data_IF_731674791162
#
_entry.id   IF_731674791162
#
_cell.length_a   1.000
_cell.length_b   1.000
_cell.length_c   1.000
_cell.angle_alpha   90.00
_cell.angle_beta   90.00
_cell.angle_gamma   90.00
#
_symmetry.space_group_name_H-M   'P 1'
#
loop_
_entity.id
_entity.type
_entity.pdbx_description
1 polymer ?
#
# COMPACT_ATOMS: atom_id res chain seq x y z
N UNK A 1 -32.70 13.51 -59.96
CA UNK A 1 -31.44 14.39 -59.11
C UNK A 1 -32.06 14.98 -58.09
N UNK A 2 -33.54 15.54 -57.85
CA UNK A 2 -34.15 15.83 -56.90
C UNK A 2 -34.58 15.32 -55.61
N UNK A 3 -34.79 13.98 -55.76
CA UNK A 3 -35.02 12.81 -54.46
C UNK A 3 -33.32 12.27 -54.13
N UNK A 4 -32.21 12.72 -55.01
CA UNK A 4 -30.83 11.67 -54.02
C UNK A 4 -30.45 13.23 -53.53
N UNK A 5 -31.35 14.46 -53.40
CA UNK A 5 -30.62 15.55 -52.81
C UNK A 5 -31.39 15.30 -51.73
N UNK A 6 -32.30 14.83 -51.28
CA UNK A 6 -33.20 15.05 -49.95
C UNK A 6 -32.13 13.86 -49.10
N UNK A 7 -31.95 12.54 -49.88
CA UNK A 7 -31.39 11.82 -49.06
C UNK A 7 -29.93 11.99 -48.54
N UNK A 8 -29.18 12.69 -48.75
CA UNK A 8 -27.50 13.64 -48.89
C UNK A 8 -28.10 14.44 -47.66
N UNK A 9 -29.46 15.14 -47.76
CA UNK A 9 -29.87 15.87 -46.23
C UNK A 9 -30.11 15.38 -45.03
N UNK A 10 -30.59 13.94 -45.27
CA UNK A 10 -31.24 13.93 -44.45
C UNK A 10 -30.04 12.77 -42.87
N UNK A 11 -28.48 12.07 -44.19
CA UNK A 11 -27.68 11.47 -43.35
C UNK A 11 -26.53 12.57 -42.85
N UNK A 12 -26.69 13.93 -43.22
CA UNK A 12 -25.75 14.56 -42.65
C UNK A 12 -25.93 15.08 -40.94
N UNK A 13 -27.67 14.93 -40.77
CA UNK A 13 -27.67 15.60 -39.14
C UNK A 13 -27.86 14.76 -38.06
N UNK A 14 -27.16 13.46 -38.18
CA UNK A 14 -26.44 12.37 -37.57
C UNK A 14 -25.27 12.07 -36.85
N UNK A 15 -24.57 13.20 -37.88
CA UNK A 15 -23.09 13.49 -36.91
C UNK A 15 -23.25 14.28 -35.96
N UNK A 16 -23.95 14.42 -35.16
CA UNK A 16 -24.02 14.97 -33.72
C UNK A 16 -23.26 14.13 -32.90
N UNK A 17 -22.11 15.13 -32.81
CA UNK A 17 -20.20 14.55 -32.17
C UNK A 17 -20.78 14.30 -31.22
N UNK A 18 -20.45 12.58 -30.32
CA UNK A 18 -20.59 12.23 -29.03
C UNK A 18 -19.02 12.82 -28.80
N UNK A 19 -19.00 14.01 -28.49
CA UNK A 19 -18.17 14.17 -27.41
C UNK A 19 -18.31 13.44 -25.89
N UNK A 20 -18.10 12.21 -25.79
CA UNK A 20 -17.87 11.43 -24.84
C UNK A 20 -17.05 12.51 -23.96
N UNK A 21 -17.66 13.64 -22.93
CA UNK A 21 -16.51 14.22 -22.00
C UNK A 21 -16.37 13.08 -20.78
N UNK A 22 -15.08 12.85 -20.98
CA UNK A 22 -14.18 11.85 -20.01
C UNK A 22 -14.25 13.03 -18.78
N UNK A 23 -15.48 12.19 -17.57
CA UNK A 23 -15.53 12.36 -16.72
C UNK A 23 -13.90 12.27 -15.95
N UNK A 24 -13.95 13.33 -15.50
CA UNK A 24 -12.12 13.16 -15.50
C UNK A 24 -12.28 13.19 -13.56
N UNK A 25 -11.91 12.36 -13.39
CA UNK A 25 -11.95 11.04 -12.32
C UNK A 25 -10.92 12.11 -11.49
N UNK A 26 -11.50 12.31 -10.38
CA UNK A 26 -10.57 13.29 -9.28
C UNK A 26 -11.32 12.89 -8.06
N UNK A 27 -9.86 13.43 -7.13
CA UNK A 27 -10.57 13.12 -5.25
C UNK A 27 -9.94 14.89 -5.19
N UNK A 28 -10.64 15.07 -4.05
CA UNK A 28 -10.42 16.31 -3.42
C UNK A 28 -9.72 15.75 -1.76
N UNK A 29 -8.66 16.80 -1.46
CA UNK A 29 -7.67 16.79 -0.78
C UNK A 29 -7.92 18.12 0.32
N UNK A 30 -8.23 18.34 1.54
CA UNK A 30 -8.20 19.64 2.11
C UNK A 30 -7.35 19.25 3.46
N UNK A 31 -7.36 20.34 4.12
CA UNK A 31 -6.58 19.81 4.98
C UNK A 31 -6.74 21.63 5.93
N UNK A 32 -5.43 21.63 6.94
CA UNK A 32 -4.97 22.34 7.86
C UNK A 32 -3.54 21.77 8.52
N UNK A 33 -2.38 22.91 8.01
CA UNK A 33 -1.06 22.50 8.60
C UNK A 33 -0.70 23.88 9.82
N UNK A 34 -0.62 22.95 11.15
CA UNK A 34 -0.16 23.94 11.93
C UNK A 34 1.34 23.90 11.90
N UNK A 35 2.09 25.49 12.73
CA UNK A 35 3.73 25.67 12.72
C UNK A 35 4.25 25.05 11.19
N UNK A 36 3.80 25.70 10.13
CA UNK A 36 4.03 24.80 8.93
C UNK A 36 5.86 25.60 8.54
N UNK A 37 6.09 24.91 7.88
CA UNK A 37 7.68 24.87 7.55
C UNK A 37 8.18 25.31 6.17
N UNK A 38 6.81 25.39 5.31
CA UNK A 38 6.76 25.13 4.08
C UNK A 38 5.49 26.21 3.75
N UNK A 39 5.34 27.33 2.50
CA UNK A 39 4.25 27.78 1.69
C UNK A 39 3.24 26.63 1.07
N UNK A 40 3.86 25.75 0.83
CA UNK A 40 3.57 24.87 -0.25
C UNK A 40 3.44 23.40 0.14
N UNK A 41 2.25 22.83 0.08
CA UNK A 41 2.03 21.66 0.38
C UNK A 41 1.99 20.90 -1.41
N UNK A 42 2.58 19.31 -1.45
CA UNK A 42 2.70 18.80 -2.53
C UNK A 42 1.93 17.55 -2.55
N UNK A 43 1.01 17.31 -3.20
CA UNK A 43 0.66 15.80 -3.58
C UNK A 43 1.30 14.96 -4.78
N UNK A 44 1.41 13.68 -4.85
CA UNK A 44 2.19 12.75 -6.21
C UNK A 44 1.43 11.92 -6.08
N UNK A 45 1.12 10.83 -7.37
CA UNK A 45 0.90 9.60 -7.40
C UNK A 45 1.94 9.41 -8.92
N UNK A 46 2.35 8.73 -8.94
CA UNK A 46 3.41 8.20 -9.86
C UNK A 46 4.21 9.38 -11.27
N UNK A 47 3.73 9.90 -12.27
CA UNK A 47 4.03 11.40 -12.76
C UNK A 47 2.86 12.21 -12.18
N UNK A 48 2.04 12.00 -12.02
CA UNK A 48 0.94 13.28 -11.82
C UNK A 48 1.02 13.42 -10.24
N UNK A 49 1.20 15.59 -9.86
CA UNK A 49 1.64 16.12 -9.17
C UNK A 49 0.89 17.50 -9.19
N UNK A 50 0.27 17.44 -7.57
CA UNK A 50 -0.73 19.04 -7.43
C UNK A 50 0.36 19.15 -6.34
N UNK A 51 -0.40 21.11 -6.57
CA UNK A 51 0.21 21.47 -4.81
C UNK A 51 -0.44 22.48 -4.71
N UNK A 52 -0.73 22.74 -3.71
CA UNK A 52 -1.20 24.13 -3.13
C UNK A 52 -0.74 25.05 -2.45
N UNK A 53 -0.66 25.96 -2.22
CA UNK A 53 -0.51 27.27 -1.17
C UNK A 53 -0.68 27.40 -0.29
N UNK A 54 -0.15 27.35 0.95
CA UNK A 54 -1.61 27.76 2.56
C UNK A 54 -1.61 28.76 2.37
N UNK A 55 -3.30 29.20 3.12
CA UNK A 55 -3.76 30.32 3.52
C UNK A 55 -2.91 30.75 4.79
N UNK A 56 -3.48 32.31 5.46
CA UNK A 56 -2.67 32.67 6.45
C UNK A 56 -3.04 31.64 7.73
N UNK A 57 -3.67 31.02 7.65
CA UNK A 57 -4.18 29.86 8.84
C UNK A 57 -3.79 28.48 8.64
N UNK A 58 -3.11 28.55 7.49
CA UNK A 58 -2.57 27.00 7.11
C UNK A 58 -3.44 25.75 6.38
N UNK A 59 -4.45 26.60 5.66
CA UNK A 59 -5.29 25.80 5.23
C UNK A 59 -5.05 25.22 3.95
N UNK A 60 -5.34 24.27 3.10
CA UNK A 60 -5.43 24.04 1.52
C UNK A 60 -6.05 23.33 1.33
N UNK A 61 -6.53 22.96 -0.04
CA UNK A 61 -7.23 22.46 -0.60
C UNK A 61 -6.45 21.95 -2.20
N UNK A 62 -6.76 20.61 -2.57
CA UNK A 62 -5.88 20.19 -3.77
C UNK A 62 -7.24 19.12 -4.72
N UNK A 63 -7.91 19.79 -6.20
CA UNK A 63 -8.15 18.28 -6.19
C UNK A 63 -6.99 17.82 -7.29
N UNK A 64 -6.88 16.33 -6.72
CA UNK A 64 -6.35 15.16 -7.84
C UNK A 64 -6.89 14.68 -8.38
N UNK A 65 -6.16 14.63 -9.60
CA UNK A 65 -6.47 13.81 -11.12
C UNK A 65 -6.31 12.55 -10.98
N UNK A 66 -6.95 11.23 -10.65
CA UNK A 66 -7.01 9.87 -10.60
C UNK A 66 -7.66 9.05 -11.32
N UNK A 67 -6.96 8.04 -12.07
CA UNK A 67 -8.38 7.15 -12.50
C UNK A 67 -8.56 6.06 -11.82
N UNK A 68 -7.33 5.36 -10.82
CA UNK A 68 -7.96 4.45 -9.68
C UNK A 68 -7.59 4.95 -8.53
N UNK A 69 -8.48 4.23 -7.45
CA UNK A 69 -7.93 3.98 -6.30
C UNK A 69 -6.58 3.76 -5.84
N UNK A 70 -5.77 4.61 -4.85
CA UNK A 70 -4.28 3.84 -3.95
C UNK A 70 -3.56 4.89 -3.45
N UNK A 71 -2.33 5.01 -3.34
CA UNK A 71 -1.93 5.62 -1.95
C UNK A 71 -1.48 7.27 -3.25
N UNK A 72 -1.68 8.03 -2.19
CA UNK A 72 -0.82 9.49 -2.80
C UNK A 72 0.30 10.15 -2.09
N UNK A 73 1.64 10.09 -2.21
CA UNK A 73 1.89 10.68 -1.16
C UNK A 73 2.03 12.11 -1.31
N UNK A 74 2.07 12.97 -0.01
CA UNK A 74 1.99 13.92 -0.10
C UNK A 74 3.03 14.98 0.88
N UNK A 75 3.80 15.85 1.19
CA UNK A 75 4.94 16.12 1.39
C UNK A 75 5.07 18.02 1.70
N UNK A 76 5.49 18.44 3.01
CA UNK A 76 5.45 19.65 3.63
C UNK A 76 6.79 19.73 4.03
N UNK A 77 7.27 20.77 4.02
CA UNK A 77 8.71 20.77 5.26
C UNK A 77 9.87 20.23 5.06
N UNK A 78 9.51 19.50 3.97
CA UNK A 78 11.08 17.92 3.98
C UNK A 78 10.49 17.09 4.33
N UNK A 79 9.22 16.98 5.11
CA UNK A 79 8.45 15.67 5.63
C UNK A 79 7.35 15.10 4.89
N UNK A 80 7.32 13.65 4.67
CA UNK A 80 6.46 13.02 3.40
C UNK A 80 5.82 11.80 4.13
N UNK A 81 4.29 12.24 4.06
CA UNK A 81 3.28 10.99 4.09
C UNK A 81 2.94 10.67 3.39
N UNK A 82 1.39 9.67 3.39
CA UNK A 82 0.75 9.26 2.23
C UNK A 82 -0.57 9.21 2.87
N UNK A 83 -1.36 9.39 1.81
CA UNK A 83 -2.93 8.91 2.27
C UNK A 83 -3.38 7.79 1.15
N UNK A 84 -4.25 6.97 0.79
CA UNK A 84 -5.01 6.45 0.64
C UNK A 84 -6.30 7.10 -0.21
N UNK A 85 -6.34 6.92 -1.67
CA UNK A 85 -7.60 7.94 -1.67
C UNK A 85 -8.27 6.95 -3.40
N UNK A 86 -9.90 7.27 -3.72
CA UNK A 86 -10.32 6.90 -4.83
C UNK A 86 -10.71 7.90 -5.43
N UNK A 87 -11.15 8.16 -6.80
CA UNK A 87 -12.12 9.00 -7.63
C UNK A 87 -13.10 9.08 -6.85
N UNK A 88 -13.44 10.24 -6.35
CA UNK A 88 -14.70 11.06 -5.84
C UNK A 88 -14.45 11.12 -4.57
N UNK A 89 -13.92 10.60 -4.05
CA UNK A 89 -13.66 10.64 -2.24
C UNK A 89 -13.44 12.37 -1.86
N UNK A 90 -13.63 13.03 -0.81
CA UNK A 90 -13.17 14.44 -0.25
C UNK A 90 -12.60 13.91 0.98
N UNK A 91 -11.35 14.11 1.31
CA UNK A 91 -10.70 13.61 2.31
C UNK A 91 -10.16 15.46 2.95
N UNK A 92 -10.39 14.86 4.20
CA UNK A 92 -9.72 16.19 5.09
C UNK A 92 -8.74 16.05 5.97
N UNK A 93 -7.67 16.52 5.91
CA UNK A 93 -6.65 16.22 6.63
C UNK A 93 -5.97 17.25 7.69
N UNK A 94 -5.68 16.88 9.01
CA UNK A 94 -4.97 17.78 10.03
C UNK A 94 -3.34 17.00 10.17
N UNK A 95 -2.64 18.09 10.31
CA UNK A 95 -1.32 17.96 10.70
C UNK A 95 -0.25 19.34 11.49
N UNK A 96 0.55 19.03 12.53
CA UNK A 96 1.40 19.88 13.14
C UNK A 96 2.77 19.30 12.68
N UNK A 97 3.44 20.16 12.12
CA UNK A 97 5.20 20.19 11.67
C UNK A 97 5.92 19.75 12.49
N UNK A 98 5.84 20.40 13.83
CA UNK A 98 6.51 19.90 15.08
C UNK A 98 6.46 18.76 15.17
N UNK A 99 5.20 17.78 15.14
CA UNK A 99 5.31 16.21 15.42
C UNK A 99 4.49 15.57 14.54
N UNK A 100 5.01 15.78 13.28
CA UNK A 100 4.33 15.52 12.01
C UNK A 100 3.84 14.03 11.95
N UNK A 101 4.20 13.02 12.12
CA UNK A 101 3.71 11.54 12.05
C UNK A 101 2.57 11.40 13.29
N UNK A 102 2.82 12.34 14.45
CA UNK A 102 2.13 11.69 15.57
C UNK A 102 0.82 12.51 15.62
N UNK A 103 0.56 13.63 14.59
CA UNK A 103 -0.58 14.69 14.82
C UNK A 103 -1.24 14.64 13.29
N UNK A 104 -0.51 13.42 12.36
CA UNK A 104 -1.56 13.27 11.52
C UNK A 104 -2.87 12.49 11.22
N UNK A 105 -4.01 13.38 11.32
CA UNK A 105 -5.00 12.98 11.26
C UNK A 105 -5.72 13.17 10.20
N UNK A 106 -6.71 12.36 9.98
CA UNK A 106 -8.10 12.33 8.62
C UNK A 106 -8.78 11.96 9.09
N UNK A 107 -10.13 12.39 8.40
CA UNK A 107 -11.87 12.48 8.01
C UNK A 107 -12.22 12.89 6.95
N UNK A 108 -13.77 13.12 6.57
CA UNK A 108 -14.54 12.43 5.75
C UNK A 108 -14.02 11.01 4.65
N UNK A 109 -14.04 11.08 4.00
CA UNK A 109 -14.14 10.15 2.84
C UNK A 109 -12.49 8.89 3.03
N UNK A 110 -12.63 7.53 3.23
CA UNK A 110 -11.50 7.10 3.51
C UNK A 110 -11.03 7.50 4.96
N UNK A 111 -11.52 8.37 6.01
CA UNK A 111 -10.73 8.56 6.62
C UNK A 111 -10.21 7.35 8.07
N UNK A 112 -11.09 6.33 7.91
CA UNK A 112 -10.40 5.09 8.81
C UNK A 112 -9.45 4.61 8.35
N UNK A 113 -9.41 4.43 6.59
CA UNK A 113 -8.68 3.52 6.10
C UNK A 113 -7.13 4.39 6.44
N UNK A 114 -7.23 5.47 6.06
CA UNK A 114 -6.05 6.63 6.39
C UNK A 114 -5.51 7.08 7.50
N UNK A 115 -6.81 6.93 8.52
CA UNK A 115 -5.96 6.93 10.29
C UNK A 115 -5.40 5.18 10.49
N UNK A 116 -5.84 4.32 9.71
CA UNK A 116 -5.50 3.02 9.97
C UNK A 116 -3.55 3.21 9.23
N UNK A 117 -3.17 3.67 7.86
CA UNK A 117 -2.25 4.00 7.43
C UNK A 117 -1.17 4.65 8.33
N UNK A 118 -1.94 6.12 8.55
CA UNK A 118 -1.03 6.63 9.87
C UNK A 118 -0.41 6.11 11.26
N UNK A 119 -1.69 5.01 11.17
CA UNK A 119 -1.10 4.10 12.65
C UNK A 119 0.17 3.30 12.52
N UNK A 120 -0.10 2.63 11.18
CA UNK A 120 0.87 2.11 10.33
C UNK A 120 2.31 2.34 10.68
N UNK A 121 2.12 3.40 10.19
CA UNK A 121 3.96 4.48 9.81
C UNK A 121 4.14 4.25 11.38
N UNK A 122 3.35 4.66 12.60
CA UNK A 122 3.80 4.93 13.90
C UNK A 122 4.25 3.64 14.44
N UNK A 123 3.52 3.12 13.90
CA UNK A 123 4.01 1.11 14.32
C UNK A 123 5.21 0.95 13.65
N UNK A 124 5.48 0.77 12.64
CA UNK A 124 7.07 0.53 11.90
C UNK A 124 7.62 1.16 12.77
N UNK A 125 7.97 1.75 13.28
CA UNK A 125 8.81 3.15 14.28
C UNK A 125 8.67 2.21 15.46
N UNK A 126 8.12 2.11 16.04
CA UNK A 126 8.19 0.93 17.38
C UNK A 126 8.35 -0.56 17.34
N UNK A 127 8.71 -1.07 16.02
CA UNK A 127 8.37 -2.03 16.08
C UNK A 127 9.91 -2.77 15.43
N UNK A 128 10.62 -4.06 16.24
CA UNK A 128 11.99 -4.06 16.06
C UNK A 128 12.51 -4.09 14.67
N UNK A 129 13.77 -4.05 14.70
CA UNK A 129 14.36 -3.79 13.10
C UNK A 129 14.37 -5.48 12.60
N UNK A 130 14.18 -4.85 11.19
CA UNK A 130 14.48 -6.38 10.84
C UNK A 130 15.65 -7.55 10.74
N UNK A 131 16.62 -6.89 11.50
CA UNK A 131 17.88 -7.41 12.02
C UNK A 131 17.74 -7.45 13.21
N UNK A 132 16.99 -6.96 14.16
CA UNK A 132 16.66 -7.63 15.92
C UNK A 132 15.44 -8.51 15.89
N UNK A 133 14.69 -8.77 14.49
CA UNK A 133 14.06 -10.21 13.98
C UNK A 133 15.13 -11.50 13.74
N UNK A 134 15.47 -11.06 12.60
CA UNK A 134 16.54 -12.23 11.69
C UNK A 134 17.30 -12.65 12.94
N UNK A 135 18.26 -12.09 14.35
CA UNK A 135 19.20 -12.63 14.81
C UNK A 135 18.50 -13.35 15.73
N UNK A 136 17.16 -13.95 16.10
CA UNK A 136 16.24 -14.21 17.19
C UNK A 136 16.71 -15.87 16.85
N UNK A 137 16.21 -16.61 18.00
CA UNK A 137 16.13 -18.35 17.23
C UNK A 137 14.59 -18.72 16.89
N UNK A 138 14.44 -20.03 16.24
CA UNK A 138 13.49 -20.14 15.51
C UNK A 138 12.42 -19.84 16.45
N UNK A 139 12.18 -20.10 17.59
CA UNK A 139 10.96 -20.24 18.73
C UNK A 139 10.51 -18.52 18.45
N UNK A 140 11.35 -17.54 18.64
CA UNK A 140 11.69 -16.19 19.54
C UNK A 140 11.29 -15.73 17.86
N UNK A 141 11.95 -15.89 16.71
CA UNK A 141 11.44 -15.33 15.54
C UNK A 141 9.97 -15.59 15.45
N UNK A 142 9.56 -16.47 15.18
CA UNK A 142 8.36 -16.96 14.87
C UNK A 142 6.62 -16.36 15.80
N UNK A 143 7.23 -16.35 16.79
CA UNK A 143 6.66 -15.73 17.83
C UNK A 143 6.49 -13.99 17.42
N UNK A 144 7.53 -13.49 17.44
CA UNK A 144 7.55 -11.75 16.85
C UNK A 144 6.50 -11.96 15.74
N UNK A 145 7.01 -12.46 14.47
CA UNK A 145 6.33 -12.30 13.26
C UNK A 145 4.64 -12.48 14.06
N UNK A 146 4.57 -13.65 14.54
CA UNK A 146 2.89 -14.07 14.60
C UNK A 146 2.37 -12.80 15.63
N UNK A 147 2.96 -12.41 16.59
CA UNK A 147 2.69 -11.01 17.35
C UNK A 147 1.96 -9.62 16.34
N UNK A 148 3.49 -9.74 15.75
CA UNK A 148 3.16 -8.46 14.96
C UNK A 148 2.30 -8.72 13.86
N UNK A 149 2.03 -9.54 13.78
CA UNK A 149 0.92 -10.14 12.31
C UNK A 149 -0.33 -9.80 13.16
N UNK A 150 -0.76 -10.15 14.78
CA UNK A 150 -1.65 -10.12 15.09
C UNK A 150 -2.33 -8.70 15.43
N UNK A 151 -1.38 -7.86 15.39
CA UNK A 151 -1.30 -6.32 16.36
C UNK A 151 -1.69 -5.20 14.62
N UNK A 152 -1.06 -5.58 13.90
CA UNK A 152 -1.48 -5.08 12.88
C UNK A 152 -3.00 -5.59 12.13
N UNK A 153 -3.21 -6.68 12.17
CA UNK A 153 -4.83 -7.29 12.41
C UNK A 153 -5.63 -6.33 13.46
N UNK A 154 -5.13 -6.21 14.62
CA UNK A 154 -5.77 -5.66 15.52
C UNK A 154 -6.47 -3.90 15.34
N UNK A 155 -5.06 -3.19 14.40
CA UNK A 155 -5.74 -2.08 14.15
C UNK A 155 -6.97 -1.93 13.02
N UNK A 156 -6.51 -3.01 12.01
CA UNK A 156 -7.30 -2.68 10.32
C UNK A 156 -8.97 -3.20 11.21
N UNK A 157 -9.23 -3.85 12.42
CA UNK A 157 -10.46 -3.70 13.00
C UNK A 157 -11.69 -2.62 13.08
N UNK A 158 -10.41 -1.50 12.95
CA UNK A 158 -11.07 0.08 13.42
C UNK A 158 -11.71 0.06 11.76
N UNK A 159 -11.22 -0.47 10.40
CA UNK A 159 -11.25 -0.32 9.23
C UNK A 159 -12.92 -0.76 8.78
N UNK A 160 -13.65 0.19 7.90
CA UNK A 160 -15.15 -0.48 7.68
C UNK A 160 -14.88 -0.84 5.95
N UNK A 161 -14.17 -0.89 5.52
CA UNK A 161 -14.14 -1.31 4.20
C UNK A 161 -13.59 -2.57 3.90
N UNK A 162 -14.37 -3.17 3.61
CA UNK A 162 -14.17 -4.90 3.28
C UNK A 162 -13.02 -5.32 2.30
N UNK A 163 -13.51 -4.47 1.02
CA UNK A 163 -12.35 -4.42 -0.02
C UNK A 163 -10.83 -4.02 0.39
N UNK A 164 -10.71 -3.16 1.08
CA UNK A 164 -9.44 -2.82 1.72
C UNK A 164 -8.75 -3.64 2.95
N UNK A 165 -10.20 -4.16 3.44
CA UNK A 165 -9.55 -5.52 4.43
C UNK A 165 -9.16 -6.49 3.93
N UNK A 166 -9.77 -7.02 2.90
CA UNK A 166 -9.76 -8.05 2.03
C UNK A 166 -7.91 -7.75 1.57
N UNK A 167 -7.61 -6.89 1.17
CA UNK A 167 -6.19 -6.42 0.72
C UNK A 167 -5.19 -6.40 1.77
N UNK A 168 -5.94 -5.50 2.59
CA UNK A 168 -4.12 -5.86 3.90
C UNK A 168 -4.38 -7.13 4.59
N UNK A 169 -5.58 -8.25 4.48
CA UNK A 169 -5.02 -9.40 4.88
C UNK A 169 -4.24 -9.97 4.14
N UNK A 170 -4.08 -10.13 2.72
CA UNK A 170 -3.48 -10.62 1.45
C UNK A 170 -2.15 -10.51 1.35
N UNK A 171 -1.97 -9.20 1.92
CA UNK A 171 -0.53 -8.54 2.16
C UNK A 171 0.17 -8.68 2.99
N UNK A 172 -0.40 -9.09 4.66
CA UNK A 172 -0.41 -9.14 5.92
C UNK A 172 0.33 -11.12 5.50
N UNK A 173 -0.69 -11.26 5.04
CA UNK A 173 -0.02 -12.85 4.60
C UNK A 173 1.12 -13.06 3.82
N UNK A 174 1.26 -12.44 2.27
CA UNK A 174 1.99 -12.68 1.75
C UNK A 174 3.59 -12.48 2.28
N UNK A 175 3.66 -10.96 3.11
CA UNK A 175 4.52 -10.48 4.20
C UNK A 175 5.17 -11.31 5.21
N UNK A 176 4.06 -11.79 6.33
CA UNK A 176 4.40 -12.69 7.06
C UNK A 176 5.41 -14.23 6.59
N UNK A 177 4.78 -14.41 4.78
CA UNK A 177 5.41 -15.77 4.26
C UNK A 177 6.77 -15.88 3.80
N UNK A 178 6.69 -14.55 3.49
CA UNK A 178 8.42 -13.63 2.60
C UNK A 178 9.57 -13.89 3.48
N UNK A 179 9.11 -13.51 4.62
CA UNK A 179 9.97 -13.42 5.86
C UNK A 179 10.61 -14.27 6.53
N UNK A 180 9.31 -15.29 6.37
CA UNK A 180 9.49 -17.24 6.94
C UNK A 180 10.64 -17.39 5.93
N UNK A 181 10.54 -17.33 4.48
CA UNK A 181 11.29 -18.02 3.94
C UNK A 181 12.90 -17.28 3.61
N UNK A 182 13.00 -16.18 4.07
CA UNK A 182 14.06 -15.52 4.49
C UNK A 182 14.69 -15.79 5.74
N UNK A 183 14.12 -16.36 6.56
CA UNK A 183 14.61 -16.26 7.93
C UNK A 183 16.22 -17.12 8.01
N UNK A 184 16.12 -18.28 7.06
CA UNK A 184 17.45 -19.23 7.52
C UNK A 184 18.39 -18.75 7.11
N UNK A 185 18.66 -18.05 5.85
CA UNK A 185 19.84 -17.33 5.31
C UNK A 185 19.80 -15.93 6.03
N UNK A 186 18.94 -15.49 5.95
CA UNK A 186 19.29 -13.80 7.29
C UNK A 186 19.28 -14.20 8.11
N UNK A 187 19.28 -14.96 8.54
CA UNK A 187 19.90 -15.33 10.55
C UNK A 187 21.62 -16.03 10.45
N UNK A 188 21.84 -16.47 9.55
CA UNK A 188 23.46 -16.91 9.06
C UNK A 188 23.98 -14.86 8.89
N UNK A 189 23.48 -14.70 8.00
CA UNK A 189 23.62 -13.48 7.37
C UNK A 189 24.22 -12.33 8.58
N UNK A 190 22.88 -11.96 9.10
CA UNK A 190 23.00 -10.75 10.04
C UNK A 190 23.86 -11.45 11.72
N UNK A 191 24.15 -13.07 12.03
CA UNK A 191 24.98 -13.32 12.98
C UNK A 191 26.29 -13.80 12.19
N UNK A 192 26.81 -13.53 11.49
CA UNK A 192 28.31 -13.87 10.82
C UNK A 192 28.39 -15.27 10.55
N UNK A 193 27.66 -15.93 10.37
CA UNK A 193 28.20 -17.80 10.07
C UNK A 193 28.21 -17.73 8.74
N UNK A 194 29.21 -18.95 8.72
CA UNK A 194 29.55 -19.26 7.42
C UNK A 194 28.26 -19.65 6.40
N UNK A 195 28.29 -20.06 5.40
CA UNK A 195 27.09 -19.93 4.62
C UNK A 195 26.39 -22.02 4.88
N UNK A 196 25.46 -22.08 5.51
CA UNK A 196 25.07 -23.56 5.29
C UNK A 196 25.57 -23.81 6.91
N UNK A 197 25.86 -23.00 7.97
CA UNK A 197 26.18 -23.57 9.67
C UNK A 197 25.49 -23.66 10.09
N UNK A 198 23.88 -22.78 9.71
CA UNK A 198 22.40 -23.31 10.01
C UNK A 198 21.54 -23.50 9.70
N UNK A 199 20.57 -24.60 9.96
CA UNK A 199 19.05 -24.89 9.60
C UNK A 199 18.67 -24.43 10.81
N UNK A 200 16.99 -24.45 9.78
CA UNK A 200 15.59 -24.44 10.69
C UNK A 200 15.49 -25.68 11.21
N UNK A 201 14.36 -25.81 11.96
CA UNK A 201 14.18 -27.33 12.22
C UNK A 201 13.13 -27.83 11.14
N UNK A 202 12.96 -29.00 11.02
CA UNK A 202 12.55 -30.22 9.33
C UNK A 202 11.00 -29.13 9.59
N UNK A 203 10.28 -29.45 10.54
CA UNK A 203 8.88 -28.74 10.62
C UNK A 203 8.66 -27.29 9.92
N UNK A 204 10.03 -26.28 10.34
CA UNK A 204 10.05 -25.09 9.73
C UNK A 204 9.10 -24.50 8.94
N UNK A 205 9.59 -25.26 7.59
CA UNK A 205 8.77 -25.10 6.47
C UNK A 205 7.08 -25.47 6.12
N UNK A 206 6.97 -26.12 7.05
CA UNK A 206 5.34 -27.00 7.16
C UNK A 206 4.46 -26.20 6.27
N UNK A 207 4.32 -24.61 6.83
CA UNK A 207 3.34 -23.51 5.95
C UNK A 207 3.87 -23.61 4.10
N UNK A 208 4.53 -24.64 3.85
CA UNK A 208 4.68 -23.80 2.63
C UNK A 208 3.70 -25.45 2.08
N UNK A 209 3.16 -26.33 2.50
CA UNK A 209 2.71 -27.31 1.88
C UNK A 209 1.31 -27.31 2.01
N UNK A 210 0.74 -25.97 2.83
CA UNK A 210 -0.45 -25.25 2.59
C UNK A 210 -0.69 -24.36 1.35
N UNK A 211 -0.01 -24.45 0.72
CA UNK A 211 -0.12 -23.55 -0.46
C UNK A 211 -0.38 -24.33 -1.44
N UNK A 212 -1.41 -23.70 -1.62
CA UNK A 212 -2.54 -24.11 -3.48
C UNK A 212 -1.80 -23.31 -4.07
N UNK A 213 -1.32 -23.33 -4.98
CA UNK A 213 -0.40 -22.51 -6.05
C UNK A 213 -0.89 -22.28 -7.44
N UNK A 214 -2.30 -22.65 -7.37
CA UNK A 214 -3.24 -22.43 -8.41
C UNK A 214 -4.38 -21.32 -8.07
N UNK A 215 -4.42 -21.19 -6.75
CA UNK A 215 -6.01 -19.75 -6.20
C UNK A 215 -5.18 -18.44 -7.35
N UNK A 216 -6.37 -18.35 -8.12
CA UNK A 216 -6.09 -16.88 -8.65
C UNK A 216 -6.53 -15.72 -7.57
N UNK A 217 -7.43 -15.80 -6.74
CA UNK A 217 -7.61 -15.04 -5.79
C UNK A 217 -6.07 -14.24 -5.14
N UNK A 218 -4.94 -14.62 -5.09
CA UNK A 218 -3.87 -14.52 -4.48
C UNK A 218 -2.93 -13.48 -5.53
N UNK A 219 -4.13 -12.81 -6.46
CA UNK A 219 -3.48 -12.16 -7.59
C UNK A 219 -3.21 -10.69 -7.16
N UNK A 220 -3.88 -10.31 -6.18
CA UNK A 220 -3.81 -9.15 -5.66
C UNK A 220 -2.68 -8.31 -4.92
N UNK A 221 -2.04 -9.43 -4.77
CA UNK A 221 -0.20 -9.44 -3.80
C UNK A 221 1.06 -9.48 -4.99
N UNK A 222 0.55 -9.55 -6.04
CA UNK A 222 1.26 -10.19 -7.31
C UNK A 222 2.42 -9.93 -6.71
N UNK A 223 3.39 -8.45 -6.55
CA UNK A 223 4.81 -8.35 -6.25
C UNK A 223 5.33 -9.67 -5.36
N UNK A 224 4.60 -9.52 -3.57
CA UNK A 224 4.95 -10.07 -2.78
C UNK A 224 4.63 -11.54 -2.87
N UNK A 225 3.61 -12.11 -4.14
CA UNK A 225 3.19 -13.41 -4.39
C UNK A 225 4.48 -13.52 -5.61
N UNK A 226 4.71 -13.13 -6.74
CA UNK A 226 5.73 -13.55 -7.01
C UNK A 226 7.27 -13.41 -6.33
N UNK A 227 7.99 -12.86 -6.02
CA UNK A 227 8.62 -13.29 -4.49
C UNK A 227 8.81 -14.43 -4.04
N UNK A 228 7.47 -14.46 -3.16
CA UNK A 228 7.33 -15.56 -2.40
C UNK A 228 7.64 -17.54 -3.66
N UNK A 229 6.92 -16.88 -4.82
CA UNK A 229 6.80 -17.86 -5.46
C UNK A 229 8.00 -18.78 -5.69
N UNK A 230 9.15 -17.78 -6.30
CA UNK A 230 10.42 -17.85 -6.90
C UNK A 230 11.18 -18.40 -5.56
N UNK A 231 10.67 -17.70 -4.29
CA UNK A 231 11.71 -18.48 -3.34
C UNK A 231 11.22 -19.76 -2.71
N UNK A 232 10.07 -20.11 -2.79
CA UNK A 232 9.46 -21.51 -2.43
C UNK A 232 9.97 -22.37 -3.37
N UNK A 233 10.36 -22.03 -4.68
CA UNK A 233 11.07 -23.29 -5.51
C UNK A 233 12.32 -23.28 -5.77
N UNK A 234 12.85 -22.27 -4.90
CA UNK A 234 14.16 -22.54 -4.19
C UNK A 234 14.70 -23.12 -3.24
N UNK A 235 13.60 -22.77 -1.98
CA UNK A 235 13.74 -23.88 -0.78
C UNK A 235 13.25 -24.90 -1.31
N UNK A 236 12.39 -25.28 -1.75
CA UNK A 236 11.66 -26.79 -2.48
C UNK A 236 13.11 -27.49 -3.22
N UNK A 237 13.96 -26.98 -3.93
CA UNK A 237 14.81 -27.47 -4.23
C UNK A 237 16.08 -27.69 -4.03
N UNK A 238 16.36 -26.64 -2.58
CA UNK A 238 17.76 -26.75 -2.07
C UNK A 238 17.76 -28.08 -1.11
N UNK A 239 16.29 -28.55 -0.53
CA UNK A 239 16.15 -29.39 0.57
C UNK A 239 15.55 -30.85 -0.08
N UNK A 240 15.49 -31.11 -1.57
CA UNK A 240 15.13 -32.15 -2.21
C UNK A 240 15.88 -32.66 -3.33
N UNK A 241 17.20 -32.01 -3.28
CA UNK A 241 18.25 -32.53 -4.36
C UNK A 241 19.07 -33.40 -4.04
N UNK A 242 18.52 -34.40 -2.54
CA UNK A 242 19.72 -35.56 -2.52
C UNK A 242 18.46 -36.71 -2.66
N UNK A 243 18.34 -37.08 -4.45
CA UNK A 243 18.15 -38.53 -4.75
C UNK A 243 19.29 -39.05 -5.63
#
# INVERSE_FOLDING_TARGET
>A
MRKLAIIALTISLFAACSSSYETVRTATISGTITNPKSEVITFRKGDVSETDSLSETGSFEVTFVMEEAGEIRFSHGGERGTLYARPGDAIVMSLDTDEFDETLVFTGDAADINNYLAAMTLLSDSLPTHRDIMIRDEIAFLKVQDSIKELKIGYLKTVSDEEFKTLVNENLYWETYSERLEYEMSHEYYLGLPLDDFSVSDDFYSFITALDNNDSSKLIGQFLFQKVFNRTASVYYSRNIDC
#
